data_IF_152985775583
#
_entry.id   IF_152985775583
#
_cell.length_a   1.000
_cell.length_b   1.000
_cell.length_c   1.000
_cell.angle_alpha   90.00
_cell.angle_beta   90.00
_cell.angle_gamma   90.00
#
_symmetry.space_group_name_H-M   'P 1'
#
loop_
_entity.id
_entity.type
_entity.pdbx_description
1 polymer ?
#
# COMPACT_ATOMS: atom_id res chain seq x y z
N UNK A 1 7.50 -18.77 56.13
CA UNK A 1 7.72 -17.63 56.14
C UNK A 1 6.45 -16.47 56.66
N UNK A 2 5.30 -17.18 55.74
CA UNK A 2 3.80 -16.21 56.05
C UNK A 2 3.32 -16.72 57.35
N UNK A 3 3.92 -17.51 58.27
CA UNK A 3 3.47 -17.76 59.68
C UNK A 3 3.75 -16.44 60.53
N UNK A 4 5.13 -15.45 60.18
CA UNK A 4 5.41 -14.12 61.23
C UNK A 4 4.60 -13.39 61.06
N UNK A 5 4.47 -13.02 62.78
CA UNK A 5 3.07 -11.94 63.06
C UNK A 5 3.83 -10.73 62.25
N UNK A 6 2.84 -9.72 62.48
CA UNK A 6 3.29 -8.54 61.70
C UNK A 6 3.91 -8.35 59.97
N UNK A 7 3.80 -9.42 59.75
CA UNK A 7 4.72 -9.62 57.57
C UNK A 7 3.39 -9.81 57.30
N UNK A 8 3.02 -9.29 56.39
CA UNK A 8 1.52 -9.29 55.17
C UNK A 8 2.20 -11.03 54.27
N UNK A 9 0.78 -11.70 54.57
CA UNK A 9 1.16 -13.65 53.91
C UNK A 9 1.04 -12.88 52.46
N UNK A 10 1.66 -14.25 51.73
CA UNK A 10 2.26 -13.72 50.21
C UNK A 10 2.99 -12.49 49.99
N UNK A 11 2.87 -11.72 51.25
CA UNK A 11 3.70 -10.43 50.23
C UNK A 11 5.91 -10.53 51.20
N UNK A 12 5.78 -12.14 50.78
CA UNK A 12 7.74 -12.35 50.67
C UNK A 12 8.17 -12.19 49.16
N UNK A 13 9.38 -11.67 49.11
CA UNK A 13 9.91 -12.11 47.89
C UNK A 13 11.57 -12.58 47.96
N UNK A 14 12.08 -13.52 47.70
CA UNK A 14 13.52 -13.92 47.85
C UNK A 14 13.82 -14.05 46.26
N UNK A 15 15.28 -13.29 46.18
CA UNK A 15 15.91 -13.20 44.91
C UNK A 15 17.44 -12.81 44.90
N UNK A 16 18.15 -13.41 43.86
CA UNK A 16 19.65 -13.19 43.53
C UNK A 16 19.61 -12.05 43.52
N UNK A 17 20.80 -11.31 44.01
CA UNK A 17 21.66 -10.13 43.25
C UNK A 17 22.84 -10.11 43.34
N UNK A 18 22.98 -10.09 41.83
CA UNK A 18 24.85 -10.28 41.63
C UNK A 18 25.46 -9.38 42.22
N UNK A 19 26.73 -9.77 43.01
CA UNK A 19 27.57 -8.95 43.45
C UNK A 19 28.92 -8.54 43.07
N UNK A 20 29.42 -7.64 42.29
CA UNK A 20 30.74 -7.59 41.50
C UNK A 20 32.09 -7.55 42.42
N UNK A 21 31.90 -7.97 44.19
CA UNK A 21 33.23 -7.50 44.63
C UNK A 21 33.34 -8.77 45.19
N UNK A 22 32.42 -9.91 45.17
CA UNK A 22 32.21 -11.28 45.41
C UNK A 22 32.74 -12.02 44.41
N UNK A 23 31.84 -11.64 43.24
CA UNK A 23 31.73 -12.48 42.34
C UNK A 23 30.55 -13.70 42.47
N UNK A 24 30.02 -13.46 43.28
CA UNK A 24 28.86 -14.35 43.37
C UNK A 24 27.17 -13.53 43.62
N UNK A 25 26.17 -14.55 43.91
CA UNK A 25 24.69 -13.79 43.96
C UNK A 25 24.59 -13.52 45.38
N UNK A 26 24.31 -12.33 46.03
CA UNK A 26 23.50 -12.00 47.71
C UNK A 26 22.34 -12.84 47.65
N UNK A 27 21.97 -13.50 48.73
CA UNK A 27 20.30 -13.65 48.46
C UNK A 27 19.60 -12.67 49.28
N UNK A 28 18.83 -11.87 48.64
CA UNK A 28 17.97 -10.58 49.13
C UNK A 28 16.66 -11.13 49.22
N UNK A 29 16.14 -10.98 50.38
CA UNK A 29 14.85 -11.38 50.94
C UNK A 29 13.87 -10.03 51.34
N UNK A 30 13.25 -9.63 50.51
CA UNK A 30 11.82 -8.42 51.06
C UNK A 30 10.52 -9.09 51.70
N UNK A 31 10.33 -8.32 52.45
CA UNK A 31 9.53 -8.90 53.34
C UNK A 31 7.97 -7.03 53.64
N UNK A 32 7.28 -7.17 53.32
CA UNK A 32 5.64 -6.25 53.77
C UNK A 32 5.24 -6.29 54.87
N UNK A 33 5.91 -5.00 55.87
CA UNK A 33 4.82 -5.02 57.35
C UNK A 33 4.06 -3.36 57.06
N UNK A 34 2.81 -3.47 57.75
CA UNK A 34 2.27 -2.43 58.41
C UNK A 34 3.24 -1.75 59.18
N UNK A 35 4.50 -2.59 59.95
CA UNK A 35 4.92 -1.92 61.31
C UNK A 35 5.64 -0.26 61.13
N UNK A 36 5.15 0.58 61.58
CA UNK A 36 5.82 1.94 61.21
C UNK A 36 7.62 2.14 62.27
N UNK A 37 7.22 1.62 63.50
CA UNK A 37 7.97 1.76 64.70
C UNK A 37 9.57 1.04 64.21
N UNK A 38 10.86 2.16 64.55
CA UNK A 38 12.23 1.56 63.96
C UNK A 38 12.81 0.05 64.58
N UNK A 39 12.23 0.27 66.12
CA UNK A 39 12.20 -1.19 67.24
C UNK A 39 11.47 -2.07 66.28
N UNK A 40 10.73 -2.11 66.61
CA UNK A 40 9.30 -3.25 65.63
C UNK A 40 10.27 -3.65 64.23
N UNK A 41 10.45 -2.99 63.09
CA UNK A 41 10.60 -3.27 62.36
C UNK A 41 12.39 -4.10 62.33
N UNK A 42 12.85 -3.98 62.82
CA UNK A 42 14.41 -4.57 63.45
C UNK A 42 13.77 -5.97 64.10
N UNK A 43 13.06 -5.74 64.99
CA UNK A 43 12.59 -7.15 65.37
C UNK A 43 12.35 -8.21 63.97
N UNK A 44 11.49 -7.41 63.41
CA UNK A 44 10.82 -8.56 61.97
C UNK A 44 11.56 -8.84 61.20
N UNK A 45 13.00 -7.91 61.14
CA UNK A 45 14.49 -8.19 60.19
C UNK A 45 14.57 -9.61 60.75
N UNK A 46 15.03 -9.28 62.13
CA UNK A 46 15.17 -10.83 62.91
C UNK A 46 14.48 -11.91 62.61
N UNK A 47 13.37 -11.55 63.03
CA UNK A 47 11.94 -12.99 62.85
C UNK A 47 12.33 -13.21 61.54
N UNK A 48 12.10 -12.46 60.33
CA UNK A 48 12.90 -12.91 59.03
C UNK A 48 13.73 -13.45 58.48
N UNK A 49 14.63 -12.95 59.07
CA UNK A 49 16.30 -13.86 59.18
C UNK A 49 16.30 -15.02 59.46
N UNK A 50 15.37 -15.49 60.77
CA UNK A 50 15.29 -16.86 61.68
C UNK A 50 14.79 -17.69 60.38
N UNK A 51 13.75 -17.05 60.07
CA UNK A 51 12.71 -17.88 59.07
C UNK A 51 13.32 -18.74 58.01
N UNK A 52 14.29 -17.47 57.55
CA UNK A 52 15.15 -17.70 56.39
C UNK A 52 15.96 -18.80 56.60
N UNK A 53 16.60 -19.14 57.39
CA UNK A 53 17.79 -19.98 58.14
C UNK A 53 17.08 -21.29 57.97
N UNK A 54 15.87 -21.23 58.92
CA UNK A 54 14.68 -22.58 58.57
C UNK A 54 14.41 -23.27 57.93
N UNK A 55 14.39 -21.95 56.76
CA UNK A 55 13.01 -22.61 55.66
C UNK A 55 14.66 -23.22 54.64
N UNK A 56 15.74 -22.38 54.33
CA UNK A 56 17.05 -22.70 52.86
C UNK A 56 17.91 -22.75 54.22
N UNK A 57 18.33 -23.18 55.28
CA UNK A 57 19.17 -24.02 55.68
C UNK A 57 20.65 -22.82 56.18
N UNK A 58 20.60 -21.54 55.57
CA UNK A 58 21.54 -20.19 55.39
C UNK A 58 20.78 -19.49 55.51
N UNK A 59 21.88 -17.99 55.57
CA UNK A 59 21.13 -16.64 56.13
C UNK A 59 20.86 -15.92 54.74
N UNK A 60 20.10 -15.04 55.03
CA UNK A 60 19.93 -14.13 53.76
C UNK A 60 20.92 -13.35 53.85
N UNK A 61 21.61 -12.71 52.74
CA UNK A 61 22.46 -11.74 52.65
C UNK A 61 21.94 -10.27 53.16
N UNK A 62 20.99 -10.01 52.59
CA UNK A 62 20.66 -8.95 52.87
C UNK A 62 18.79 -9.01 53.30
N UNK A 63 17.95 -8.98 54.30
CA UNK A 63 16.91 -8.80 54.32
C UNK A 63 16.00 -7.05 54.88
N UNK A 64 15.18 -6.45 53.57
CA UNK A 64 14.41 -5.69 53.40
C UNK A 64 12.64 -5.30 54.14
N UNK A 65 12.49 -5.07 54.99
CA UNK A 65 11.65 -4.52 55.80
C UNK A 65 10.75 -3.57 54.81
N UNK A 66 10.11 -3.97 54.14
CA UNK A 66 9.43 -2.53 53.33
C UNK A 66 8.02 -2.51 53.57
N UNK A 67 7.64 -1.60 53.33
CA UNK A 67 6.34 -1.00 53.50
C UNK A 67 5.23 -1.72 51.97
N UNK A 68 3.90 -1.76 52.76
CA UNK A 68 2.95 -2.25 51.65
C UNK A 68 2.98 -1.90 50.47
N UNK A 69 2.68 -2.62 49.18
CA UNK A 69 3.15 -2.31 47.90
C UNK A 69 4.45 -2.64 47.64
N UNK A 70 5.31 -2.78 48.03
CA UNK A 70 6.94 -2.93 47.39
C UNK A 70 7.30 -4.55 46.69
N UNK A 71 6.62 -5.31 47.90
CA UNK A 71 5.93 -6.46 46.66
C UNK A 71 5.33 -6.69 45.46
N UNK A 72 5.84 -6.65 44.26
CA UNK A 72 4.97 -6.46 43.40
C UNK A 72 4.13 -7.54 42.93
N UNK A 73 3.09 -8.02 42.37
CA UNK A 73 2.64 -8.75 42.57
C UNK A 73 1.62 -8.80 40.63
N UNK A 74 1.21 -10.08 40.28
CA UNK A 74 0.71 -10.29 39.23
C UNK A 74 -1.27 -9.82 39.75
N UNK A 75 -2.10 -9.68 38.16
CA UNK A 75 -3.38 -9.56 38.75
C UNK A 75 -3.92 -10.65 39.71
N UNK A 76 -3.27 -12.03 40.09
CA UNK A 76 -3.71 -13.29 39.85
C UNK A 76 -3.46 -13.14 41.49
N UNK A 77 -2.50 -12.39 42.42
CA UNK A 77 -1.74 -12.28 43.66
C UNK A 77 -0.54 -13.16 43.52
N UNK A 78 -0.02 -13.55 42.51
CA UNK A 78 1.19 -14.42 42.29
C UNK A 78 2.34 -13.35 42.59
N UNK A 79 4.08 -13.43 43.47
CA UNK A 79 4.75 -12.56 43.66
C UNK A 79 5.42 -12.79 42.35
N UNK A 80 5.46 -11.39 41.98
CA UNK A 80 6.54 -11.07 40.59
C UNK A 80 8.21 -10.72 41.30
N UNK A 81 9.02 -11.55 40.84
CA UNK A 81 10.42 -11.74 41.91
C UNK A 81 10.76 -11.12 40.97
N UNK A 82 11.32 -11.34 39.65
CA UNK A 82 11.84 -10.17 39.01
C UNK A 82 11.62 -9.31 38.44
N UNK A 83 10.13 -8.15 39.00
CA UNK A 83 9.94 -6.96 38.67
C UNK A 83 10.54 -6.34 40.00
N UNK A 84 10.08 -7.38 41.56
CA UNK A 84 10.64 -7.06 43.24
C UNK A 84 11.95 -6.82 42.82
N UNK A 85 13.02 -7.87 42.17
CA UNK A 85 14.29 -7.39 41.93
C UNK A 85 14.64 -6.36 41.33
N UNK A 86 14.30 -5.61 40.44
CA UNK A 86 14.20 -4.41 39.33
C UNK A 86 14.12 -3.36 40.27
N UNK A 87 12.46 -3.19 41.15
CA UNK A 87 12.76 -2.05 42.01
C UNK A 87 13.59 -2.10 43.31
N UNK A 88 14.23 -3.15 43.60
CA UNK A 88 15.52 -3.14 44.42
C UNK A 88 16.57 -2.65 44.18
N UNK A 89 17.21 -2.97 43.01
CA UNK A 89 18.42 -2.52 42.14
C UNK A 89 18.44 -1.17 41.60
N UNK A 90 16.92 -0.37 41.52
CA UNK A 90 16.62 0.74 41.17
C UNK A 90 16.22 1.41 42.37
N UNK A 91 16.46 1.43 43.42
CA UNK A 91 16.39 2.05 45.02
C UNK A 91 14.95 2.62 44.83
N UNK A 92 14.32 1.71 44.17
CA UNK A 92 12.36 1.98 44.08
C UNK A 92 11.65 1.65 45.18
N UNK A 93 12.38 0.43 46.45
CA UNK A 93 11.39 0.26 47.03
C UNK A 93 11.16 0.97 48.69
N UNK A 94 9.55 0.78 48.51
CA UNK A 94 9.17 1.75 49.53
C UNK A 94 8.51 3.02 48.95
N UNK A 95 8.48 3.47 47.53
CA UNK A 95 8.18 4.71 46.91
C UNK A 95 6.49 4.11 46.65
N UNK A 96 5.74 4.61 46.82
CA UNK A 96 3.78 4.39 46.54
C UNK A 96 4.01 4.60 45.22
N UNK A 97 3.84 3.55 44.37
CA UNK A 97 3.56 3.60 43.02
C UNK A 97 2.39 4.33 42.76
N UNK A 98 2.90 4.86 41.37
CA UNK A 98 1.44 5.77 40.68
C UNK A 98 -0.17 5.00 41.55
N UNK A 99 -0.58 6.16 41.64
CA UNK A 99 -2.53 5.17 42.18
C UNK A 99 -3.11 4.52 40.71
N UNK A 100 -3.57 3.71 41.15
CA UNK A 100 -4.39 3.21 40.53
C UNK A 100 -5.07 4.13 38.97
N UNK A 101 -5.51 5.21 39.54
CA UNK A 101 -6.11 7.03 38.66
C UNK A 101 -5.26 7.17 38.16
N UNK A 102 -3.27 7.34 38.46
CA UNK A 102 -2.85 7.69 37.23
C UNK A 102 -2.26 7.12 36.26
N UNK A 103 -2.57 5.88 36.60
CA UNK A 103 -2.38 4.94 35.52
C UNK A 103 -3.09 4.90 34.88
N UNK A 104 -4.65 4.74 34.82
CA UNK A 104 -5.68 5.01 34.20
C UNK A 104 -5.50 6.00 33.71
N UNK A 105 -5.39 7.54 33.95
CA UNK A 105 -5.38 8.77 33.30
C UNK A 105 -4.29 8.54 32.26
N UNK A 106 -3.22 8.21 32.65
CA UNK A 106 -2.25 8.27 31.87
C UNK A 106 -2.81 7.07 30.41
N UNK A 107 -3.28 5.77 30.78
CA UNK A 107 -3.64 4.82 29.59
C UNK A 107 -4.69 5.52 28.44
N UNK A 108 -5.41 6.36 29.02
CA UNK A 108 -6.66 7.15 28.68
C UNK A 108 -5.44 8.20 27.81
N UNK A 109 -4.70 8.80 28.24
CA UNK A 109 -4.50 9.95 27.31
C UNK A 109 -3.50 9.29 26.68
N UNK A 110 -2.62 8.08 26.57
CA UNK A 110 -2.05 7.65 25.61
C UNK A 110 -2.92 6.82 24.21
N UNK A 111 -4.02 6.32 24.96
CA UNK A 111 -5.08 6.22 23.89
C UNK A 111 -5.87 7.00 22.98
N UNK A 112 -6.33 8.17 23.31
CA UNK A 112 -6.86 9.27 23.28
C UNK A 112 -5.65 9.93 22.00
N UNK A 113 -4.42 9.88 22.34
CA UNK A 113 -2.96 10.38 22.05
C UNK A 113 -3.38 9.90 20.23
N UNK A 114 -3.14 8.70 19.96
CA UNK A 114 -2.73 7.40 19.50
C UNK A 114 -4.19 7.66 18.59
N UNK A 115 -5.33 8.29 19.07
CA UNK A 115 -6.29 8.25 17.90
C UNK A 115 -6.64 9.37 17.36
N UNK A 116 -5.87 10.56 18.09
CA UNK A 116 -5.92 11.58 17.15
C UNK A 116 -4.45 11.80 16.32
N UNK A 117 -3.81 11.11 16.67
CA UNK A 117 -2.63 11.11 15.68
C UNK A 117 -3.15 10.09 14.52
N UNK A 118 -4.11 9.11 14.69
CA UNK A 118 -4.60 8.00 13.76
C UNK A 118 -5.54 9.24 12.52
N UNK A 119 -6.58 9.57 13.15
CA UNK A 119 -7.39 10.69 12.67
C UNK A 119 -6.64 11.98 11.84
N UNK A 120 -5.61 12.74 12.48
CA UNK A 120 -5.20 13.75 12.15
C UNK A 120 -4.14 13.63 10.91
N UNK A 121 -3.94 11.85 11.06
CA UNK A 121 -3.05 11.42 9.49
C UNK A 121 -4.37 11.08 8.35
N UNK A 122 -5.59 10.20 8.73
CA UNK A 122 -6.51 10.43 7.89
C UNK A 122 -6.86 11.45 7.23
N UNK A 123 -7.46 12.50 8.24
CA UNK A 123 -8.37 13.60 7.51
C UNK A 123 -7.81 13.88 6.05
N UNK A 124 -6.49 14.62 5.73
CA UNK A 124 -5.94 14.96 4.98
C UNK A 124 -6.39 13.76 3.22
N UNK A 125 -6.51 12.60 3.92
CA UNK A 125 -6.84 12.04 2.53
C UNK A 125 -8.42 11.67 2.54
N UNK A 126 -9.54 11.65 4.00
CA UNK A 126 -10.80 11.79 3.75
C UNK A 126 -11.22 13.29 2.90
N UNK A 127 -10.43 14.11 3.23
CA UNK A 127 -11.24 15.83 2.85
C UNK A 127 -10.66 16.02 1.14
N UNK A 128 -9.72 14.74 0.66
CA UNK A 128 -9.18 15.04 -0.65
C UNK A 128 -10.21 14.18 -1.03
N UNK A 129 -10.64 12.81 -0.35
CA UNK A 129 -11.35 11.83 -1.21
C UNK A 129 -12.73 12.70 -1.07
N UNK A 130 -13.46 13.08 -0.12
CA UNK A 130 -14.64 13.73 -0.67
C UNK A 130 -14.75 15.30 -1.50
N UNK A 131 -13.17 16.09 -1.87
CA UNK A 131 -13.43 16.78 -2.57
C UNK A 131 -12.98 16.31 -4.59
N UNK A 132 -12.28 15.06 -4.49
CA UNK A 132 -12.59 14.47 -5.50
C UNK A 132 -13.96 13.43 -6.44
N UNK A 133 -14.44 13.13 -5.00
CA UNK A 133 -15.87 12.51 -4.93
C UNK A 133 -16.53 13.62 -5.58
N UNK A 134 -16.72 14.81 -4.54
CA UNK A 134 -17.64 15.56 -5.30
C UNK A 134 -17.46 15.94 -6.80
N UNK A 135 -16.66 16.26 -7.04
CA UNK A 135 -16.04 16.64 -8.11
C UNK A 135 -16.45 15.95 -9.48
N UNK A 136 -15.91 14.70 -9.31
CA UNK A 136 -15.89 13.26 -10.39
C UNK A 136 -17.97 13.19 -10.34
N UNK A 137 -18.88 13.53 -9.03
CA UNK A 137 -20.29 13.50 -8.95
C UNK A 137 -20.67 15.18 -9.60
N UNK A 138 -20.45 16.04 -9.51
CA UNK A 138 -20.84 17.05 -10.18
C UNK A 138 -20.29 17.08 -11.86
N UNK A 139 -18.85 16.88 -12.50
CA UNK A 139 -18.66 16.46 -13.61
C UNK A 139 -18.58 15.92 -14.27
N UNK A 140 -18.56 14.60 -14.14
CA UNK A 140 -19.33 13.17 -14.81
C UNK A 140 -20.80 13.07 -15.56
N UNK A 141 -21.26 13.09 -14.51
CA UNK A 141 -22.48 13.02 -15.42
C UNK A 141 -23.32 14.17 -16.39
N UNK A 142 -23.20 15.66 -16.51
CA UNK A 142 -22.95 16.81 -17.61
C UNK A 142 -21.98 16.36 -18.69
N UNK A 143 -21.02 15.39 -17.93
CA UNK A 143 -19.88 14.83 -19.60
C UNK A 143 -20.69 14.24 -20.34
N UNK A 144 -21.03 12.98 -19.85
CA UNK A 144 -21.62 11.79 -19.85
C UNK A 144 -22.66 12.45 -20.90
N UNK A 145 -23.56 13.48 -20.37
CA UNK A 145 -24.60 13.56 -21.44
C UNK A 145 -24.69 14.51 -22.67
N UNK A 146 -23.37 15.03 -22.08
CA UNK A 146 -22.75 16.07 -23.00
C UNK A 146 -22.33 14.68 -24.18
N UNK A 147 -20.96 14.01 -24.33
CA UNK A 147 -21.05 13.28 -25.18
C UNK A 147 -21.88 12.35 -26.02
N UNK A 148 -22.90 11.57 -25.32
CA UNK A 148 -24.37 11.28 -25.43
C UNK A 148 -25.12 12.18 -26.62
N UNK A 149 -24.61 13.46 -26.73
CA UNK A 149 -26.18 13.84 -26.84
C UNK A 149 -25.36 14.83 -28.29
N UNK A 150 -23.77 15.13 -28.30
CA UNK A 150 -22.45 15.26 -29.21
C UNK A 150 -22.83 14.45 -30.54
N UNK A 151 -22.79 15.00 -31.55
CA UNK A 151 -22.29 14.32 -33.13
C UNK A 151 -21.72 13.58 -32.72
N UNK A 152 -21.44 11.94 -33.57
CA UNK A 152 -20.26 11.39 -33.40
C UNK A 152 -19.01 11.95 -34.07
N UNK A 153 -17.87 11.91 -33.36
CA UNK A 153 -16.51 12.23 -33.83
C UNK A 153 -15.92 13.28 -33.03
N UNK A 154 -15.32 14.29 -34.00
CA UNK A 154 -13.99 15.24 -33.04
C UNK A 154 -14.74 15.83 -31.51
N UNK A 155 -15.89 16.55 -31.84
CA UNK A 155 -16.15 17.44 -30.92
C UNK A 155 -16.41 16.25 -29.44
N UNK A 156 -16.71 14.75 -29.25
CA UNK A 156 -17.15 14.34 -28.28
C UNK A 156 -15.52 14.11 -27.83
N UNK A 157 -14.76 13.48 -28.63
CA UNK A 157 -13.33 13.65 -28.37
C UNK A 157 -12.72 15.00 -27.34
N UNK A 158 -12.81 15.84 -28.17
CA UNK A 158 -12.56 16.98 -27.50
C UNK A 158 -13.07 17.28 -26.13
N UNK A 159 -14.23 16.80 -26.06
CA UNK A 159 -14.69 17.31 -24.64
C UNK A 159 -14.50 16.06 -23.60
N UNK A 160 -14.37 14.95 -23.79
CA UNK A 160 -13.32 14.42 -22.78
C UNK A 160 -12.14 14.30 -22.70
N UNK A 161 -11.22 15.02 -23.98
CA UNK A 161 -9.84 15.26 -23.76
C UNK A 161 -10.03 16.32 -22.62
N UNK A 162 -10.61 17.54 -22.84
CA UNK A 162 -10.62 18.64 -22.41
C UNK A 162 -10.91 18.50 -20.19
N UNK A 163 -11.94 17.26 -20.32
CA UNK A 163 -12.54 17.15 -19.11
C UNK A 163 -11.19 16.08 -18.15
N UNK A 164 -10.39 15.22 -19.01
CA UNK A 164 -9.36 14.52 -18.72
C UNK A 164 -8.46 15.14 -18.17
N UNK A 165 -8.31 16.38 -18.67
CA UNK A 165 -7.12 17.59 -18.58
C UNK A 165 -7.46 18.05 -16.78
N UNK A 166 -8.62 18.67 -16.74
CA UNK A 166 -9.08 19.19 -15.78
C UNK A 166 -9.28 18.62 -14.87
N UNK A 167 -9.05 17.45 -15.05
CA UNK A 167 -9.38 16.03 -13.31
C UNK A 167 -8.41 16.01 -13.17
N UNK A 168 -6.90 15.51 -14.06
CA UNK A 168 -5.75 15.39 -13.39
C UNK A 168 -5.19 16.72 -12.58
N UNK A 169 -5.67 17.74 -13.82
CA UNK A 169 -5.50 19.30 -12.88
C UNK A 169 -5.08 19.65 -11.49
N UNK A 170 -7.03 19.17 -11.16
CA UNK A 170 -7.98 19.68 -10.28
C UNK A 170 -7.25 18.59 -9.18
N UNK A 171 -6.80 17.33 -9.59
CA UNK A 171 -6.68 16.16 -8.78
C UNK A 171 -5.11 16.26 -7.82
N UNK A 172 -4.16 17.75 -9.21
CA UNK A 172 -3.02 17.84 -8.33
C UNK A 172 -1.75 17.21 -9.03
N UNK A 173 -2.35 16.79 -10.42
CA UNK A 173 -1.54 15.61 -11.05
C UNK A 173 -1.12 16.30 -12.23
N UNK A 174 0.05 17.50 -12.27
CA UNK A 174 0.16 18.42 -13.53
C UNK A 174 0.74 17.20 -14.79
N UNK A 175 0.28 17.23 -15.51
CA UNK A 175 0.86 16.72 -17.61
C UNK A 175 1.84 17.29 -17.80
N UNK A 176 2.47 16.70 -18.08
CA UNK A 176 3.44 16.85 -19.18
C UNK A 176 4.10 15.78 -20.18
N UNK A 177 4.16 16.37 -21.49
CA UNK A 177 4.30 15.69 -22.69
C UNK A 177 5.75 15.97 -23.49
N UNK A 178 6.02 15.00 -23.79
CA UNK A 178 7.59 15.11 -24.07
C UNK A 178 7.81 14.43 -25.55
N UNK A 179 8.24 15.09 -26.26
CA UNK A 179 8.70 13.85 -27.70
C UNK A 179 7.11 14.22 -28.50
N UNK A 180 6.13 15.46 -28.95
CA UNK A 180 5.08 15.59 -29.42
C UNK A 180 5.27 15.67 -31.11
N UNK A 181 6.75 15.93 -31.49
CA UNK A 181 7.32 16.43 -32.42
C UNK A 181 7.04 14.24 -33.16
N UNK A 182 7.35 13.35 -32.72
CA UNK A 182 7.25 12.17 -33.05
C UNK A 182 5.93 11.46 -33.35
N UNK A 183 4.52 12.00 -32.50
CA UNK A 183 3.25 11.97 -32.74
C UNK A 183 2.91 11.96 -34.48
N UNK A 184 2.66 10.76 -35.00
CA UNK A 184 1.88 10.53 -36.47
C UNK A 184 0.76 11.45 -36.37
N UNK A 185 1.48 12.12 -36.99
CA UNK A 185 -0.76 12.93 -37.89
C UNK A 185 -0.97 12.86 -39.08
N UNK A 186 -0.19 11.95 -39.63
CA UNK A 186 -1.14 11.19 -41.47
C UNK A 186 -0.81 9.74 -41.31
N UNK A 187 -1.49 9.26 -41.25
CA UNK A 187 -1.94 8.01 -41.59
C UNK A 187 -2.72 7.12 -40.08
N UNK A 188 -2.79 6.15 -40.15
CA UNK A 188 -2.98 4.94 -38.98
C UNK A 188 -1.64 4.78 -38.43
N UNK A 189 -1.62 4.46 -37.12
CA UNK A 189 -0.64 4.49 -36.17
C UNK A 189 -0.97 3.67 -34.87
N UNK A 190 -0.23 2.55 -34.26
CA UNK A 190 -0.53 2.01 -33.39
C UNK A 190 0.31 2.68 -32.21
N UNK A 191 -0.56 3.50 -30.90
CA UNK A 191 0.31 3.91 -30.28
C UNK A 191 0.52 2.86 -29.15
N UNK A 192 1.71 2.29 -28.47
CA UNK A 192 1.78 1.17 -27.79
C UNK A 192 2.28 1.86 -26.57
N UNK A 193 1.55 1.83 -25.58
CA UNK A 193 1.94 2.64 -23.84
C UNK A 193 2.09 1.39 -22.72
N UNK A 194 3.08 1.68 -21.90
CA UNK A 194 2.86 0.93 -20.53
C UNK A 194 1.68 1.20 -19.64
N UNK A 195 1.48 0.14 -19.03
CA UNK A 195 0.20 0.19 -18.14
C UNK A 195 1.00 -0.45 -16.68
N UNK A 196 0.83 0.63 -16.11
CA UNK A 196 0.83 0.95 -14.65
C UNK A 196 -0.03 1.23 -13.62
N UNK A 197 -1.27 1.69 -14.33
CA UNK A 197 -2.43 2.36 -13.18
C UNK A 197 -4.15 2.31 -14.06
N UNK A 198 -5.18 2.60 -13.33
CA UNK A 198 -6.13 2.46 -13.82
C UNK A 198 -6.28 4.14 -14.12
N UNK A 199 -5.29 5.00 -13.76
CA UNK A 199 -5.43 6.64 -14.47
C UNK A 199 -4.65 6.49 -16.01
N UNK A 200 -4.20 5.39 -16.67
CA UNK A 200 -3.49 5.12 -17.55
C UNK A 200 -4.02 5.74 -19.03
N UNK A 201 -5.24 5.32 -18.79
CA UNK A 201 -6.24 5.93 -19.86
C UNK A 201 -7.12 7.44 -20.04
N UNK A 202 -6.84 7.87 -18.52
CA UNK A 202 -7.06 9.07 -18.71
C UNK A 202 -6.20 10.52 -18.73
N UNK A 203 -4.69 9.60 -18.15
CA UNK A 203 -3.80 10.31 -18.68
C UNK A 203 -3.40 10.61 -20.23
N UNK A 204 -3.43 9.63 -20.60
CA UNK A 204 -3.34 9.10 -22.48
C UNK A 204 -4.27 9.78 -23.41
N UNK A 205 -5.55 9.96 -22.87
CA UNK A 205 -6.75 10.72 -23.40
C UNK A 205 -6.51 12.46 -22.84
N UNK A 206 -5.94 12.69 -22.18
CA UNK A 206 -5.42 14.12 -21.35
C UNK A 206 -4.23 14.89 -22.48
N UNK A 207 -3.09 13.94 -22.75
CA UNK A 207 -2.17 13.93 -22.77
C UNK A 207 -1.88 13.92 -24.45
N UNK A 208 -2.39 13.18 -25.17
CA UNK A 208 -2.57 12.87 -26.59
C UNK A 208 -3.23 13.93 -27.70
N UNK A 209 -2.81 14.89 -28.33
CA UNK A 209 -3.33 15.68 -29.34
C UNK A 209 -3.78 14.92 -30.03
N UNK A 210 -3.69 13.53 -30.55
CA UNK A 210 -4.29 13.27 -31.84
C UNK A 210 -5.33 11.98 -31.54
N UNK A 211 -6.67 12.00 -32.20
CA UNK A 211 -7.22 11.00 -32.50
C UNK A 211 -6.94 9.84 -32.36
N UNK A 212 -7.10 8.76 -31.43
CA UNK A 212 -7.17 7.35 -31.42
C UNK A 212 -7.91 6.35 -31.10
N UNK A 213 -8.03 5.23 -31.37
CA UNK A 213 -9.65 4.34 -30.44
C UNK A 213 -8.48 3.61 -29.74
N UNK A 214 -9.31 3.41 -28.41
CA UNK A 214 -8.37 2.16 -27.27
C UNK A 214 -8.99 1.20 -27.60
N UNK A 215 -8.56 0.15 -27.19
CA UNK A 215 -8.87 -1.04 -27.41
C UNK A 215 -8.98 -1.77 -25.68
N UNK A 216 -10.06 -1.61 -25.24
CA UNK A 216 -10.91 -1.55 -24.10
C UNK A 216 -11.30 -3.23 -23.44
N UNK A 217 -11.37 -3.59 -22.27
CA UNK A 217 -12.22 -4.82 -22.08
C UNK A 217 -13.17 -4.82 -22.32
N UNK A 218 -13.97 -6.29 -23.01
CA UNK A 218 -15.03 -5.96 -23.44
C UNK A 218 -16.30 -5.93 -21.89
N UNK A 219 -16.12 -6.55 -20.48
CA UNK A 219 -17.20 -6.06 -19.61
C UNK A 219 -17.03 -4.42 -19.39
N UNK A 220 -16.04 -3.85 -19.61
CA UNK A 220 -16.22 -2.22 -19.48
C UNK A 220 -17.78 -1.38 -20.31
N UNK A 221 -17.48 -2.42 -21.39
CA UNK A 221 -18.32 -2.45 -22.75
C UNK A 221 -20.14 -2.18 -22.92
N UNK A 222 -20.25 -3.36 -21.20
CA UNK A 222 -21.34 -4.08 -20.99
C UNK A 222 -21.80 -2.87 -20.34
N UNK A 223 -20.97 -2.57 -19.13
CA UNK A 223 -21.59 -1.69 -18.27
C UNK A 223 -22.47 -0.53 -18.62
N UNK A 224 -23.62 -0.26 -18.02
CA UNK A 224 -24.80 0.43 -18.78
C UNK A 224 -24.37 2.00 -18.96
N UNK A 225 -23.22 2.81 -17.85
CA UNK A 225 -22.99 4.05 -18.13
C UNK A 225 -22.13 4.01 -19.04
N UNK A 226 -20.75 3.20 -18.61
CA UNK A 226 -19.17 3.39 -19.43
C UNK A 226 -19.72 2.95 -21.00
N UNK A 227 -20.15 2.01 -21.37
CA UNK A 227 -20.45 1.01 -22.05
C UNK A 227 -20.79 1.86 -23.17
N UNK A 228 -21.96 3.05 -23.15
CA UNK A 228 -22.55 3.33 -23.95
C UNK A 228 -21.40 4.61 -24.30
N UNK A 229 -20.23 5.29 -23.63
CA UNK A 229 -19.69 6.28 -23.97
C UNK A 229 -18.48 5.19 -24.96
N UNK A 230 -18.17 4.55 -24.45
CA UNK A 230 -16.97 3.44 -25.20
C UNK A 230 -17.98 3.35 -26.79
N UNK A 231 -19.04 2.79 -27.05
CA UNK A 231 -19.49 2.71 -27.97
C UNK A 231 -19.65 3.68 -28.84
N UNK A 232 -20.06 5.01 -28.17
CA UNK A 232 -20.62 6.10 -29.13
C UNK A 232 -19.43 6.86 -29.90
N UNK A 233 -17.82 6.59 -28.67
CA UNK A 233 -16.63 7.00 -29.09
C UNK A 233 -15.93 6.25 -29.51
N UNK A 234 -16.87 5.23 -30.20
CA UNK A 234 -16.13 4.25 -31.20
C UNK A 234 -15.03 3.29 -31.06
N UNK A 235 -14.57 3.01 -29.62
CA UNK A 235 -13.55 2.67 -29.39
C UNK A 235 -13.92 0.62 -28.85
N UNK A 236 -12.29 0.23 -29.27
CA UNK A 236 -12.46 -1.39 -29.64
C UNK A 236 -12.75 -1.92 -28.56
N UNK A 237 -13.56 -3.20 -28.52
CA UNK A 237 -13.68 -3.90 -27.32
C UNK A 237 -13.07 -5.24 -27.77
N UNK A 238 -12.07 -5.57 -26.49
CA UNK A 238 -11.37 -7.10 -26.71
C UNK A 238 -11.77 -7.89 -25.66
N UNK A 239 -11.93 -9.77 -25.87
CA UNK A 239 -12.09 -9.92 -24.61
C UNK A 239 -11.08 -10.99 -24.37
N UNK A 240 -10.06 -10.55 -23.22
CA UNK A 240 -9.20 -10.86 -22.84
C UNK A 240 -8.99 -12.62 -21.78
N UNK A 241 -8.12 -13.44 -22.35
CA UNK A 241 -7.98 -14.96 -21.63
C UNK A 241 -8.51 -16.52 -22.54
N UNK A 242 -8.72 -16.19 -23.86
CA UNK A 242 -8.47 -17.54 -24.56
C UNK A 242 -7.40 -17.05 -25.93
N UNK A 243 -6.69 -18.39 -26.21
CA UNK A 243 -5.77 -17.86 -27.69
C UNK A 243 -6.57 -17.63 -28.35
N UNK A 244 -7.78 -18.33 -29.04
CA UNK A 244 -8.83 -18.28 -30.06
C UNK A 244 -9.11 -16.34 -30.26
N UNK A 245 -9.51 -16.00 -29.11
CA UNK A 245 -9.91 -14.56 -28.62
C UNK A 245 -8.91 -13.33 -29.68
N UNK A 246 -7.31 -14.07 -28.87
CA UNK A 246 -6.53 -13.27 -29.40
C UNK A 246 -6.22 -12.89 -31.00
N UNK A 247 -6.91 -13.78 -31.86
CA UNK A 247 -6.84 -14.02 -33.29
C UNK A 247 -7.86 -12.86 -33.43
N UNK A 248 -9.12 -13.09 -33.13
CA UNK A 248 -10.23 -11.85 -33.53
C UNK A 248 -9.97 -10.83 -33.17
N UNK A 249 -8.79 -10.40 -31.85
CA UNK A 249 -8.90 -9.21 -31.27
C UNK A 249 -8.18 -8.51 -32.18
N UNK A 250 -6.58 -9.39 -32.66
CA UNK A 250 -6.09 -8.97 -33.44
C UNK A 250 -6.34 -8.01 -34.84
N UNK A 251 -7.48 -8.90 -35.32
CA UNK A 251 -7.99 -8.59 -36.77
C UNK A 251 -9.05 -7.38 -36.39
N UNK A 252 -9.76 -7.24 -35.60
CA UNK A 252 -10.07 -5.91 -35.03
C UNK A 252 -9.09 -4.59 -34.82
N UNK A 253 -8.12 -4.96 -34.58
CA UNK A 253 -7.12 -3.74 -34.78
C UNK A 253 -6.72 -3.24 -36.20
N UNK A 254 -6.25 -4.61 -36.67
CA UNK A 254 -6.23 -4.50 -38.54
C UNK A 254 -7.18 -4.25 -39.01
N UNK A 255 -8.29 -4.15 -38.84
CA UNK A 255 -9.83 -3.65 -39.45
C UNK A 255 -9.62 -1.85 -39.68
N UNK A 256 -9.00 -1.39 -37.68
CA UNK A 256 -9.43 -0.31 -37.68
C UNK A 256 -8.45 0.62 -38.64
N UNK A 257 -7.17 -0.18 -38.33
CA UNK A 257 -6.37 0.53 -38.93
C UNK A 257 -6.10 0.51 -40.59
N UNK A 258 -6.87 -0.62 -41.38
CA UNK A 258 -7.07 -0.71 -42.38
C UNK A 258 -8.40 0.91 -43.02
N UNK A 259 -9.15 0.91 -41.91
CA UNK A 259 -9.88 2.08 -41.43
C UNK A 259 -9.80 3.59 -41.63
N UNK A 260 -8.33 3.59 -41.67
CA UNK A 260 -7.50 5.34 -41.21
C UNK A 260 -7.72 5.22 -39.85
N UNK A 261 -7.43 4.27 -38.96
CA UNK A 261 -8.42 4.57 -37.35
C UNK A 261 -7.02 4.60 -36.52
N UNK A 262 -6.11 5.51 -36.32
CA UNK A 262 -5.07 5.12 -34.88
C UNK A 262 -5.08 4.51 -34.02
N UNK A 263 -4.53 3.41 -33.61
CA UNK A 263 -5.39 2.68 -32.19
C UNK A 263 -4.22 2.85 -30.89
N UNK A 264 -4.49 3.20 -29.59
CA UNK A 264 -3.86 2.95 -28.46
C UNK A 264 -4.26 1.58 -28.16
N UNK A 265 -3.24 0.67 -27.68
CA UNK A 265 -2.91 -0.62 -26.83
C UNK A 265 -1.99 -0.12 -26.20
N UNK A 266 -2.32 -1.20 -24.86
CA UNK A 266 -1.32 -1.61 -23.73
C UNK A 266 -1.34 -3.28 -23.90
N UNK A 267 0.12 -3.08 -24.50
CA UNK A 267 0.48 -4.67 -24.85
C UNK A 267 0.75 -5.56 -24.07
N UNK A 268 0.81 -5.12 -22.66
CA UNK A 268 1.20 -6.27 -21.23
C UNK A 268 0.19 -6.72 -21.47
N UNK A 269 -0.76 -5.93 -21.82
CA UNK A 269 -2.60 -7.07 -21.61
C UNK A 269 -3.54 -6.78 -19.81
N UNK A 270 -2.72 -6.48 -18.96
CA UNK A 270 -2.45 -6.29 -17.71
C UNK A 270 -1.85 -5.05 -16.95
N UNK A 271 -2.05 -4.41 -15.77
CA UNK A 271 -0.59 -4.07 -14.71
C UNK A 271 -1.09 -4.81 -13.68
N UNK A 272 0.22 -4.61 -13.13
CA UNK A 272 0.44 -5.30 -11.39
C UNK A 272 1.08 -4.15 -10.40
N UNK A 273 0.85 -4.52 -9.36
CA UNK A 273 1.13 -3.71 -8.40
C UNK A 273 2.82 -3.28 -8.40
N UNK A 274 3.48 -4.31 -8.39
CA UNK A 274 4.79 -4.69 -8.44
C UNK A 274 5.77 -3.63 -9.93
N UNK A 275 6.85 -2.69 -9.02
CA UNK A 275 7.63 -2.41 -10.72
C UNK A 275 7.99 -2.93 -11.75
N UNK A 276 7.75 -2.50 -12.89
CA UNK A 276 8.54 -3.45 -14.04
C UNK A 276 7.30 -3.40 -15.23
N UNK A 277 7.94 -3.75 -16.30
CA UNK A 277 6.95 -3.95 -17.61
C UNK A 277 6.93 -5.22 -18.09
N UNK A 278 6.07 -5.79 -18.24
CA UNK A 278 5.32 -7.30 -18.19
C UNK A 278 5.97 -7.41 -19.68
N UNK A 279 5.45 -8.91 -19.93
CA UNK A 279 6.09 -9.36 -21.16
C UNK A 279 5.11 -9.00 -22.33
N UNK A 280 5.49 -8.32 -23.41
CA UNK A 280 4.35 -8.28 -24.40
C UNK A 280 3.44 -8.92 -25.38
N UNK A 281 2.24 -8.55 -25.57
CA UNK A 281 1.30 -9.32 -26.52
C UNK A 281 1.58 -9.35 -27.89
N UNK A 282 1.48 -9.80 -28.94
CA UNK A 282 1.71 -9.94 -30.20
C UNK A 282 0.38 -9.07 -30.63
N UNK A 283 -0.64 -9.44 -30.39
CA UNK A 283 -2.10 -9.31 -31.34
C UNK A 283 -1.58 -7.63 -31.86
N UNK A 284 -1.20 -6.71 -31.35
CA UNK A 284 -1.21 -5.08 -31.66
C UNK A 284 0.06 -5.12 -32.80
N UNK A 285 1.38 -5.91 -32.50
CA UNK A 285 2.54 -5.80 -33.10
C UNK A 285 2.29 -6.42 -34.78
N UNK A 286 1.28 -7.82 -34.85
CA UNK A 286 0.57 -8.65 -36.02
C UNK A 286 0.11 -7.28 -36.74
N UNK A 287 -1.15 -7.06 -36.13
CA UNK A 287 -1.78 -5.92 -36.60
C UNK A 287 -0.92 -4.57 -37.52
N UNK A 288 0.07 -4.39 -37.17
CA UNK A 288 1.54 -3.47 -37.35
C UNK A 288 1.61 -3.71 -38.50
N UNK A 289 2.63 -5.02 -38.56
CA UNK A 289 2.91 -5.81 -39.41
C UNK A 289 1.75 -6.05 -41.02
N UNK A 290 0.83 -6.94 -40.70
CA UNK A 290 -0.29 -7.08 -41.81
C UNK A 290 -0.65 -5.76 -42.51
N UNK A 291 -0.35 -4.54 -42.05
CA UNK A 291 -1.23 -2.95 -42.49
C UNK A 291 0.26 -2.01 -42.74
N UNK A 292 1.19 -2.53 -42.30
CA UNK A 292 2.36 -1.78 -42.81
C UNK A 292 2.48 -0.73 -42.13
N UNK A 293 1.97 -0.27 -40.72
CA UNK A 293 1.55 0.88 -39.82
C UNK A 293 2.68 1.03 -38.83
N UNK A 294 3.12 1.56 -38.50
CA UNK A 294 4.18 1.82 -37.85
C UNK A 294 3.41 1.91 -36.01
N UNK A 295 4.25 1.43 -35.19
CA UNK A 295 4.42 1.40 -33.98
C UNK A 295 4.91 3.21 -33.31
N UNK A 296 4.00 3.54 -32.32
CA UNK A 296 4.62 4.77 -31.76
C UNK A 296 5.04 4.36 -30.34
N UNK A 297 6.00 4.11 -29.99
CA UNK A 297 5.79 3.68 -28.22
C UNK A 297 5.74 4.83 -27.14
N UNK A 298 4.92 4.73 -26.25
CA UNK A 298 4.07 5.66 -25.66
C UNK A 298 4.47 5.48 -24.14
N UNK A 299 5.28 6.34 -23.29
CA UNK A 299 5.87 5.56 -21.92
C UNK A 299 5.02 6.88 -20.96
N UNK A 300 4.32 6.28 -19.97
CA UNK A 300 3.54 6.78 -18.48
C UNK A 300 4.51 6.98 -17.96
N UNK A 301 5.06 7.97 -16.84
CA UNK A 301 5.89 7.59 -15.59
C UNK A 301 5.57 8.57 -14.79
N UNK A 302 5.32 7.71 -13.14
CA UNK A 302 4.86 7.91 -12.39
C UNK A 302 3.56 7.62 -12.36
N UNK A 303 2.78 6.92 -12.72
CA UNK A 303 1.28 6.68 -12.54
C UNK A 303 0.85 5.67 -11.77
N UNK A 304 2.01 4.86 -11.60
CA UNK A 304 1.92 3.78 -10.60
C UNK A 304 2.09 4.18 -9.20
N UNK A 305 2.71 5.23 -9.07
CA UNK A 305 3.62 6.04 -7.47
C UNK A 305 1.60 7.12 -7.25
N UNK A 306 1.25 7.26 -8.16
CA UNK A 306 -0.15 8.29 -7.94
C UNK A 306 -1.33 7.50 -7.56
N UNK A 307 -1.54 6.31 -8.46
CA UNK A 307 -2.60 5.76 -8.22
C UNK A 307 -2.58 4.19 -8.60
N UNK A 308 -1.40 3.38 -7.10
CA UNK A 308 -1.05 1.70 -7.06
C UNK A 308 -2.59 1.05 -7.27
N UNK A 309 -1.98 -0.35 -7.80
CA UNK A 309 -2.84 -1.26 -8.31
C UNK A 309 -3.50 -1.24 -6.55
N UNK A 310 -5.45 -1.60 -6.20
CA UNK A 310 -5.98 -1.52 -4.92
C UNK A 310 -5.99 -0.32 -4.47
N UNK A 311 -5.44 0.90 -4.74
CA UNK A 311 -5.70 2.06 -4.17
C UNK A 311 -7.33 2.73 -5.15
N UNK A 312 -7.83 3.72 -4.30
CA UNK A 312 -8.66 4.15 -4.84
C UNK A 312 -9.26 5.94 -4.99
N UNK A 313 -8.09 6.36 -4.35
CA UNK A 313 -7.60 7.83 -4.03
C UNK A 313 -6.45 8.48 -4.47
N UNK A 314 -6.28 8.86 -5.83
CA UNK A 314 -4.75 9.23 -6.53
C UNK A 314 -4.08 10.58 -5.32
N UNK A 315 -2.83 9.95 -5.13
CA UNK A 315 -2.06 10.67 -4.36
C UNK A 315 -1.41 12.10 -5.43
N UNK A 316 -1.08 13.24 -4.91
CA UNK A 316 -0.92 14.01 -5.87
C UNK A 316 0.56 14.15 -6.56
N UNK A 317 0.86 14.53 -8.01
CA UNK A 317 2.12 14.11 -8.08
C UNK A 317 2.49 14.65 -9.97
N UNK A 318 3.91 14.72 -10.04
CA UNK A 318 3.80 14.98 -11.50
C UNK A 318 3.47 14.14 -12.60
N UNK A 319 3.03 13.81 -13.82
CA UNK A 319 2.68 12.60 -14.59
C UNK A 319 3.80 13.02 -15.95
N UNK A 320 4.51 12.16 -16.30
CA UNK A 320 4.86 12.49 -17.64
C UNK A 320 4.81 11.46 -18.59
N UNK A 321 4.65 12.06 -19.76
CA UNK A 321 3.70 11.11 -20.96
C UNK A 321 4.70 11.11 -22.21
N UNK A 322 5.51 10.17 -22.55
CA UNK A 322 7.19 10.69 -23.52
C UNK A 322 6.74 9.45 -24.49
N UNK A 323 6.50 10.07 -25.59
CA UNK A 323 6.44 9.84 -27.25
C UNK A 323 7.51 9.75 -27.42
N UNK A 324 7.90 8.33 -28.27
CA UNK A 324 8.94 8.24 -29.00
C UNK A 324 9.00 7.86 -30.60
N UNK A 325 10.32 7.88 -31.03
CA UNK A 325 10.00 7.69 -32.71
C UNK A 325 8.72 7.05 -33.24
N UNK A 326 8.69 6.58 -34.25
CA UNK A 326 7.80 6.07 -34.65
C UNK A 326 8.77 4.48 -35.20
N UNK A 327 8.44 3.24 -34.92
CA UNK A 327 9.24 2.21 -35.17
C UNK A 327 8.35 1.49 -36.40
N UNK A 328 8.90 1.19 -37.57
CA UNK A 328 8.35 0.84 -39.31
C UNK A 328 8.46 -0.71 -38.64
N UNK A 329 7.14 -1.27 -39.22
CA UNK A 329 8.15 -2.76 -39.32
C UNK A 329 8.67 -3.19 -40.39
N UNK A 330 9.94 -3.51 -40.27
CA UNK A 330 10.91 -4.05 -41.76
C UNK A 330 11.11 -5.10 -42.51
N UNK A 331 10.50 -6.19 -41.58
CA UNK A 331 10.55 -7.58 -42.12
C UNK A 331 8.97 -8.04 -42.40
N UNK A 332 8.90 -8.90 -43.10
CA UNK A 332 7.22 -9.54 -43.09
C UNK A 332 7.10 -11.02 -41.85
N UNK A 333 6.30 -11.59 -41.77
CA UNK A 333 5.75 -12.67 -40.95
C UNK A 333 6.13 -12.71 -39.44
N UNK A 334 6.60 -13.28 -39.03
CA UNK A 334 6.73 -13.97 -37.51
C UNK A 334 7.62 -13.34 -36.77
N UNK A 335 8.70 -12.74 -37.29
CA UNK A 335 10.29 -12.40 -37.16
C UNK A 335 9.98 -11.07 -37.14
N UNK A 336 8.93 -10.29 -38.01
CA UNK A 336 8.95 -8.92 -38.21
C UNK A 336 8.24 -8.71 -36.49
N UNK A 337 7.04 -9.35 -36.44
CA UNK A 337 6.42 -9.17 -35.34
C UNK A 337 7.20 -8.86 -33.93
N UNK A 338 8.16 -10.44 -33.72
CA UNK A 338 8.95 -10.38 -32.55
C UNK A 338 9.80 -9.07 -32.30
N UNK A 339 10.32 -8.48 -33.23
CA UNK A 339 11.20 -7.89 -33.59
C UNK A 339 10.76 -6.39 -33.32
N UNK A 340 9.51 -6.08 -34.08
CA UNK A 340 8.79 -5.07 -33.69
C UNK A 340 8.83 -4.93 -32.12
N UNK A 341 7.68 -6.13 -31.52
CA UNK A 341 7.34 -6.19 -30.44
C UNK A 341 8.91 -5.90 -29.45
N UNK A 342 10.00 -6.46 -29.25
CA UNK A 342 10.81 -6.30 -28.60
C UNK A 342 11.30 -5.22 -28.66
N UNK A 343 11.75 -4.24 -29.85
CA UNK A 343 12.47 -3.14 -29.78
C UNK A 343 11.54 -1.98 -29.17
N UNK A 344 10.26 -1.92 -29.37
CA UNK A 344 9.22 -1.41 -28.71
C UNK A 344 9.12 -1.41 -27.28
N UNK A 345 9.10 -2.88 -27.27
CA UNK A 345 9.34 -3.08 -25.38
C UNK A 345 10.68 -2.27 -24.85
N UNK A 346 12.21 -2.38 -25.31
CA UNK A 346 13.15 -2.44 -24.86
C UNK A 346 13.08 -0.58 -24.65
N UNK A 347 12.60 0.17 -25.80
CA UNK A 347 11.85 1.73 -25.66
C UNK A 347 11.16 2.47 -25.05
N UNK A 348 10.34 1.23 -24.54
CA UNK A 348 9.63 1.76 -23.26
C UNK A 348 9.99 1.46 -21.75
N UNK A 349 11.14 0.70 -21.89
CA UNK A 349 11.80 0.09 -20.31
C UNK A 349 12.85 1.29 -20.48
N UNK A 350 13.63 1.60 -21.24
CA UNK A 350 14.25 2.56 -21.56
C UNK A 350 14.25 4.42 -20.83
N UNK A 351 12.88 4.21 -21.37
CA UNK A 351 12.31 5.79 -20.77
C UNK A 351 11.03 5.64 -19.63
N UNK A 352 10.93 4.95 -19.31
CA UNK A 352 10.33 4.14 -17.98
C UNK A 352 11.21 4.40 -17.04
N UNK A 353 12.31 3.80 -17.24
CA UNK A 353 13.34 2.98 -15.82
C UNK A 353 12.83 1.75 -15.03
N UNK A 354 11.93 1.57 -15.45
CA UNK A 354 11.36 0.23 -15.09
C UNK A 354 11.73 -1.07 -15.80
N UNK A 355 12.26 -1.90 -14.63
CA UNK A 355 12.90 -2.88 -15.18
C UNK A 355 11.93 -4.19 -15.88
N UNK A 356 12.36 -5.07 -16.32
CA UNK A 356 11.58 -6.06 -16.92
C UNK A 356 11.21 -6.85 -15.67
N UNK A 357 10.02 -7.18 -15.65
CA UNK A 357 8.94 -8.03 -15.06
C UNK A 357 7.88 -9.30 -15.56
N UNK A 358 8.28 -10.81 -14.75
CA UNK A 358 7.45 -11.60 -15.33
C UNK A 358 6.22 -11.94 -14.57
N UNK A 359 5.30 -12.09 -15.58
CA UNK A 359 3.96 -12.46 -15.42
C UNK A 359 3.44 -13.21 -13.65
N UNK A 360 4.33 -14.01 -13.95
CA UNK A 360 3.98 -14.99 -12.53
C UNK A 360 4.67 -14.52 -11.13
N UNK A 361 4.76 -13.03 -10.99
CA UNK A 361 5.49 -12.78 -9.87
C UNK A 361 3.62 -11.56 -8.95
N UNK A 362 2.73 -11.85 -9.75
CA UNK A 362 1.20 -11.45 -9.34
C UNK A 362 0.48 -12.19 -8.12
N UNK A 363 1.02 -11.54 -6.76
CA UNK A 363 0.37 -12.07 -5.43
C UNK A 363 -1.55 -11.97 -5.14
N UNK A 364 -1.77 -11.77 -6.09
CA UNK A 364 -3.34 -11.61 -6.10
C UNK A 364 -4.07 -12.33 -6.86
N UNK A 365 -3.76 -13.03 -7.10
CA UNK A 365 -4.48 -14.22 -8.13
C UNK A 365 -4.91 -15.71 -7.27
N UNK A 366 -5.40 -15.77 -6.44
CA UNK A 366 -5.26 -16.95 -5.12
C UNK A 366 -6.60 -16.70 -4.08
N UNK A 367 -7.14 -15.50 -4.37
CA UNK A 367 -8.35 -15.58 -2.99
C UNK A 367 -9.52 -15.78 -4.11
N UNK A 368 -10.32 -16.66 -4.71
CA UNK A 368 -11.87 -17.00 -5.35
C UNK A 368 -12.00 -18.40 -6.01
N UNK A 369 -11.31 -18.82 -5.45
CA UNK A 369 -11.55 -20.60 -5.32
C UNK A 369 -11.54 -21.36 -4.28
N UNK A 370 -12.48 -21.03 -3.15
CA UNK A 370 -12.99 -21.76 -2.21
C UNK A 370 -14.18 -21.40 -1.76
N UNK A 371 -15.50 -22.63 -2.45
CA UNK A 371 -16.44 -22.73 -1.58
C UNK A 371 -17.78 -23.26 -3.09
N UNK A 372 -17.75 -24.42 -3.09
CA UNK A 372 -18.70 -25.11 -3.28
C UNK A 372 -17.80 -26.31 -3.89
N UNK A 373 -17.88 -27.11 -2.77
CA UNK A 373 -18.35 -28.83 -2.69
C UNK A 373 -19.16 -29.42 -1.63
#
# INVERSE_FOLDING_TARGET
>A
MGAIPSIRKGCVAAFGVHDPSVGTERLVVVAETRARGPVEREQLRAAVMDGVVAALGVPADVVVIADPHAVLKTSSGKVRRSATRAAYLQGAMGRPGPSVAAQWTRLILEAVGAWVRRAARRLPALVRGAYLGTLLLLTVPPLWLAVLLAPTGPAADRAVRLWCRLILAASGCPLRLEGEDHLVTRGPVILAANHASYLDVVILLAALPVAFRLVAKRELARAPLVGRVIRKVGHLTVERGQASRSVADAERITRALRDGLSVLVFPEGTFVRAPGILPFRLGGFKAAVETGSPITPVTIRRAREILPEGSWLPEPGPITVAVSAPIMPELDGWLAMVHLRDRTRTEIMRRSGEPPADRHLSPLTRTGDRDDQ
#
